data_IF_838643210193
#
_entry.id   IF_838643210193
#
_cell.length_a   1.000
_cell.length_b   1.000
_cell.length_c   1.000
_cell.angle_alpha   90.00
_cell.angle_beta   90.00
_cell.angle_gamma   90.00
#
_symmetry.space_group_name_H-M   'P 1'
#
loop_
_entity.id
_entity.type
_entity.pdbx_description
1 polymer ?
#
# COMPACT_ATOMS: atom_id res chain seq x y z
N UNK A 1 -12.66 -10.10 -27.22
CA UNK A 1 -13.34 -9.42 -25.83
C UNK A 1 -12.21 -9.20 -25.10
N UNK A 2 -12.28 -7.72 -24.37
CA UNK A 2 -11.70 -7.19 -23.44
C UNK A 2 -12.26 -7.09 -21.99
N UNK A 3 -11.30 -7.91 -21.55
CA UNK A 3 -11.14 -9.28 -20.23
C UNK A 3 -11.32 -7.42 -19.58
N UNK A 4 -12.16 -6.45 -18.77
CA UNK A 4 -11.75 -5.37 -18.09
C UNK A 4 -11.65 -6.28 -16.70
N UNK A 5 -10.47 -6.46 -16.37
CA UNK A 5 -9.69 -7.04 -15.19
C UNK A 5 -10.49 -5.46 -13.94
N UNK A 6 -11.30 -5.88 -13.19
CA UNK A 6 -11.91 -5.11 -12.39
C UNK A 6 -10.73 -4.07 -11.28
N UNK A 7 -10.21 -2.60 -11.37
CA UNK A 7 -9.29 -2.17 -10.67
C UNK A 7 -8.95 -2.81 -8.99
N UNK A 8 -8.09 -3.50 -9.61
CA UNK A 8 -7.16 -3.97 -8.50
C UNK A 8 -6.96 -3.40 -8.15
N UNK A 9 -7.50 -3.03 -6.18
CA UNK A 9 -7.04 -2.59 -5.12
C UNK A 9 -5.99 -3.00 -4.63
N UNK A 10 -4.52 -1.48 -4.58
CA UNK A 10 -3.51 -1.22 -4.10
C UNK A 10 -3.10 -2.66 -2.44
N UNK A 11 -2.43 -3.26 -2.46
CA UNK A 11 -2.38 -3.76 -1.57
C UNK A 11 -2.20 -3.44 -0.35
N UNK A 12 -1.85 -2.30 0.11
CA UNK A 12 -1.74 -1.35 1.37
C UNK A 12 -3.37 -1.15 1.87
N UNK A 13 -4.12 -0.78 0.48
CA UNK A 13 -5.40 -0.23 0.93
C UNK A 13 -6.34 -1.69 1.09
N UNK A 14 -6.24 -2.67 0.54
CA UNK A 14 -6.56 -4.10 1.33
C UNK A 14 -6.30 -4.35 2.52
N UNK A 15 -5.48 -4.71 2.63
CA UNK A 15 -4.98 -5.20 3.91
C UNK A 15 -5.43 -4.18 5.15
N UNK A 16 -5.42 -2.46 4.62
CA UNK A 16 -5.58 -1.38 5.78
C UNK A 16 -7.45 -2.25 5.69
N UNK A 17 -7.84 -1.81 5.11
CA UNK A 17 -9.72 -2.36 4.75
C UNK A 17 -10.16 -3.24 6.04
N UNK A 18 -8.96 -4.15 5.39
CA UNK A 18 -9.71 -6.01 6.05
C UNK A 18 -9.35 -5.77 7.65
N UNK A 19 -8.66 -4.90 8.21
CA UNK A 19 -8.38 -4.55 9.63
C UNK A 19 -9.01 -3.23 9.57
N UNK A 20 -10.47 -2.87 9.04
CA UNK A 20 -11.12 -1.52 9.45
C UNK A 20 -10.20 -0.69 9.73
N UNK A 21 -9.24 -0.37 9.34
CA UNK A 21 -8.06 0.98 9.98
C UNK A 21 -8.70 2.17 8.51
N UNK A 22 -8.44 3.30 9.48
CA UNK A 22 -8.57 4.83 8.63
C UNK A 22 -7.12 4.56 8.23
N UNK A 23 -7.01 5.71 6.81
CA UNK A 23 -5.27 6.42 6.49
C UNK A 23 -4.76 6.34 7.54
N UNK A 24 -5.27 7.30 8.32
CA UNK A 24 -4.64 8.16 9.29
C UNK A 24 -4.38 6.93 10.58
N UNK A 25 -4.87 5.92 10.89
CA UNK A 25 -5.17 5.22 12.05
C UNK A 25 -3.48 3.99 11.25
N UNK A 26 -3.54 3.98 10.05
CA UNK A 26 -2.34 3.18 9.50
C UNK A 26 -0.77 4.12 9.47
N UNK A 27 -1.58 5.48 9.18
CA UNK A 27 -0.04 6.19 9.51
C UNK A 27 0.38 6.44 10.54
N UNK A 28 -0.28 6.36 11.79
CA UNK A 28 0.36 6.62 12.88
C UNK A 28 0.49 5.06 13.67
N UNK A 29 0.32 4.37 12.91
CA UNK A 29 1.30 2.92 13.40
C UNK A 29 2.63 2.58 12.67
N UNK A 30 3.03 3.14 11.94
CA UNK A 30 4.50 3.75 11.40
C UNK A 30 5.18 4.29 12.65
N UNK A 31 6.85 4.01 12.34
CA UNK A 31 7.59 5.06 13.22
C UNK A 31 8.70 5.76 11.90
N UNK A 32 8.74 7.20 11.54
CA UNK A 32 7.89 7.73 12.02
C UNK A 32 6.82 8.34 11.67
N UNK A 33 5.59 8.43 12.80
CA UNK A 33 4.61 8.68 12.18
C UNK A 33 4.00 9.04 11.09
N UNK A 34 3.22 8.82 10.00
CA UNK A 34 3.04 9.69 8.68
C UNK A 34 1.11 9.29 8.28
N UNK A 35 1.06 11.11 8.13
CA UNK A 35 -0.40 11.45 7.81
C UNK A 35 -1.07 11.13 6.90
N UNK A 36 -2.29 11.18 6.87
CA UNK A 36 -3.22 10.12 5.89
C UNK A 36 -3.19 10.36 4.34
N UNK A 37 -2.45 11.78 4.29
CA UNK A 37 -2.41 12.49 2.85
C UNK A 37 -1.38 11.30 2.09
N UNK A 38 -0.33 11.22 3.06
CA UNK A 38 0.90 10.16 2.36
C UNK A 38 0.24 8.45 1.80
N UNK A 39 0.06 7.92 3.18
CA UNK A 39 -0.82 6.69 3.07
C UNK A 39 -1.76 6.69 1.68
N UNK A 40 -3.20 7.99 1.57
CA UNK A 40 -3.49 7.94 0.19
C UNK A 40 -2.88 7.82 -0.86
N UNK A 41 -1.77 8.67 -1.19
CA UNK A 41 -0.62 8.60 -2.01
C UNK A 41 0.01 7.47 -2.58
N UNK A 42 0.45 6.40 -1.64
CA UNK A 42 0.67 5.29 -1.24
C UNK A 42 -0.38 4.53 -2.11
N UNK A 43 -1.74 4.39 -1.56
CA UNK A 43 -2.88 3.64 -1.84
C UNK A 43 -3.99 3.56 -3.52
N UNK A 44 -2.74 5.57 -4.00
CA UNK A 44 -3.33 5.47 -5.23
C UNK A 44 -2.05 5.73 -6.61
N UNK A 45 -0.86 4.66 -5.83
CA UNK A 45 0.05 4.79 -6.86
C UNK A 45 1.11 5.71 -7.40
N UNK A 46 0.43 7.33 -6.59
CA UNK A 46 1.16 8.29 -6.49
C UNK A 46 2.17 8.59 -6.32
N UNK A 47 2.75 8.11 -5.14
CA UNK A 47 4.04 7.88 -4.73
C UNK A 47 4.07 6.28 -4.09
N UNK A 48 5.46 6.33 -3.44
CA UNK A 48 6.06 5.06 -2.51
C UNK A 48 5.82 5.39 -1.51
N UNK A 49 6.40 4.52 -0.12
CA UNK A 49 6.54 4.39 1.02
C UNK A 49 8.21 4.63 0.63
N UNK A 50 8.51 5.52 1.37
CA UNK A 50 10.35 5.20 1.13
C UNK A 50 10.68 4.00 1.98
N UNK A 51 11.95 2.91 1.52
CA UNK A 51 12.10 1.76 1.87
C UNK A 51 12.01 1.73 3.67
N UNK A 52 12.50 2.28 4.22
CA UNK A 52 12.23 1.52 5.70
C UNK A 52 10.93 1.81 6.22
N UNK A 53 9.51 2.39 6.28
CA UNK A 53 8.46 2.42 5.79
C UNK A 53 8.03 1.61 5.22
N UNK A 54 8.04 1.21 4.00
CA UNK A 54 8.31 -0.04 3.00
C UNK A 54 8.13 -1.87 3.84
N UNK A 55 9.41 -1.21 4.28
CA UNK A 55 9.60 -2.66 5.22
C UNK A 55 8.81 -2.76 6.63
N UNK A 56 8.69 -1.64 7.50
CA UNK A 56 7.09 -1.49 8.34
C UNK A 56 6.26 -2.02 8.14
N UNK A 57 5.43 -1.77 6.55
CA UNK A 57 4.33 -1.94 6.22
C UNK A 57 4.41 -3.41 5.96
N UNK A 58 5.30 -4.35 5.50
CA UNK A 58 5.41 -5.70 5.66
C UNK A 58 5.39 -6.23 6.93
N UNK A 59 6.04 -5.90 8.06
CA UNK A 59 6.27 -6.64 9.10
C UNK A 59 4.67 -5.66 10.02
N UNK A 60 3.93 -4.72 9.48
CA UNK A 60 2.60 -4.59 10.32
C UNK A 60 1.66 -5.35 9.64
N UNK A 61 1.80 -5.74 8.29
CA UNK A 61 0.89 -6.77 8.00
C UNK A 61 1.02 -8.28 8.13
N UNK A 62 2.32 -8.34 8.44
CA UNK A 62 2.89 -10.14 8.69
C UNK A 62 2.91 -10.29 7.48
N UNK A 63 4.04 -9.97 6.50
CA UNK A 63 3.80 -10.25 5.44
C UNK A 63 2.91 -10.73 4.32
N UNK A 64 1.37 -9.91 4.62
CA UNK A 64 0.17 -10.57 3.66
C UNK A 64 0.42 -9.28 2.29
N UNK A 65 1.83 -8.33 2.47
CA UNK A 65 2.26 -7.91 1.52
C UNK A 65 3.84 -7.47 1.21
N UNK A 66 4.31 -7.87 0.70
CA UNK A 66 5.66 -7.61 0.19
C UNK A 66 6.18 -6.99 -0.15
N UNK A 67 7.54 -6.30 -0.31
CA UNK A 67 8.19 -5.46 -0.80
C UNK A 67 7.73 -5.30 -2.56
N UNK A 68 8.08 -6.52 -3.06
CA UNK A 68 7.63 -6.68 -4.70
C UNK A 68 5.85 -5.78 -4.91
N UNK A 69 5.24 -6.22 -4.09
CA UNK A 69 3.97 -5.66 -3.98
C UNK A 69 3.34 -3.64 -4.42
N UNK A 70 4.73 -3.52 -3.45
CA UNK A 70 4.94 -1.78 -2.92
C UNK A 70 5.81 -1.25 -4.04
N UNK A 71 6.84 -1.89 -4.76
CA UNK A 71 7.34 -1.22 -5.39
C UNK A 71 7.02 -1.87 -7.23
N UNK A 72 6.27 -3.27 -6.70
CA UNK A 72 5.64 -3.75 -8.58
C UNK A 72 5.93 -2.35 -9.71
N UNK A 73 6.11 -2.04 -10.51
CA UNK A 73 5.57 -1.01 -11.83
C UNK A 73 4.11 -1.07 -12.28
N UNK A 74 3.26 -0.76 -11.83
CA UNK A 74 1.91 -1.12 -13.37
C UNK A 74 2.56 -0.98 -14.73
N UNK A 75 2.68 -2.16 -15.34
CA UNK A 75 2.84 -1.95 -16.46
C UNK A 75 4.08 -1.94 -17.14
N UNK A 76 5.01 -2.65 -17.32
CA UNK A 76 5.82 -3.29 -18.39
C UNK A 76 5.03 -4.13 -18.89
N UNK A 77 4.09 -4.27 -19.62
CA UNK A 77 3.25 -5.23 -20.86
C UNK A 77 5.09 -5.66 -20.90
N UNK A 78 5.08 -6.93 -20.73
CA UNK A 78 5.89 -7.26 -22.05
C UNK A 78 5.54 -8.02 -22.95
#
# INVERSE_FOLDING_TARGET
MKTTRPPQLHPIRLARQRRKWSQQELGSRLNPPVGKAAVAQWESDTTRPVPDLAVQLVDLFQKEITLDDLYRRPGRAA
#
